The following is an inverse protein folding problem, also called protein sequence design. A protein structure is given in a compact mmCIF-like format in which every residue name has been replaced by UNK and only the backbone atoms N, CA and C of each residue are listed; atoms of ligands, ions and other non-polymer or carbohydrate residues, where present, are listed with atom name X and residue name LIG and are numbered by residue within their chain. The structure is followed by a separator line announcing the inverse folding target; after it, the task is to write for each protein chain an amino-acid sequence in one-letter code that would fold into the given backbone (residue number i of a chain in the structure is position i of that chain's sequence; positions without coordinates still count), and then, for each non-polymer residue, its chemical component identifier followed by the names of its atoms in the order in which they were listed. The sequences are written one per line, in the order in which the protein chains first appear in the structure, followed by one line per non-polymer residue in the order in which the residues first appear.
data_IF_713364442395
#
_entry.id   IF_713364442395
#
_cell.length_a   1.000
_cell.length_b   1.000
_cell.length_c   1.000
_cell.angle_alpha   90.00
_cell.angle_beta   90.00
_cell.angle_gamma   90.00
#
_symmetry.space_group_name_H-M   'P 1'
#
loop_
_entity.id
_entity.type
_entity.pdbx_description
1 polymer ?
#
# COMPACT_ATOMS: atom_id res chain seq x y z
N UNK A 1 -32.62 -3.69 -3.64
CA UNK A 1 -31.44 -2.71 -3.27
C UNK A 1 -30.38 -2.72 -2.73
N UNK A 2 -30.23 -4.22 -2.45
CA UNK A 2 -28.61 -4.88 -2.37
C UNK A 2 -27.88 -4.96 -3.30
N UNK A 3 -28.83 -4.94 -4.65
CA UNK A 3 -27.76 -5.38 -6.01
C UNK A 3 -27.34 -3.87 -6.65
N UNK A 4 -28.23 -2.76 -6.58
CA UNK A 4 -28.14 -1.25 -6.73
C UNK A 4 -26.85 -1.07 -6.43
N UNK A 5 -26.64 -1.31 -4.62
CA UNK A 5 -25.61 -0.60 -4.11
C UNK A 5 -24.31 -1.44 -4.44
N UNK A 6 -24.43 -3.16 -4.50
CA UNK A 6 -23.09 -3.19 -5.33
C UNK A 6 -22.79 -3.23 -6.62
N UNK A 7 -23.82 -2.63 -7.54
CA UNK A 7 -23.65 -2.10 -8.61
C UNK A 7 -22.61 -0.87 -8.73
N UNK A 8 -23.06 0.10 -7.97
CA UNK A 8 -22.75 1.44 -7.53
C UNK A 8 -21.27 1.74 -6.76
N UNK A 9 -21.07 0.74 -5.94
CA UNK A 9 -19.90 0.93 -5.25
C UNK A 9 -18.95 -0.02 -6.48
N UNK A 10 -18.87 -1.34 -7.19
CA UNK A 10 -18.41 -1.25 -8.17
C UNK A 10 -17.74 -0.52 -9.62
N UNK A 11 -18.76 -0.02 -9.78
CA UNK A 11 -18.21 1.75 -10.12
C UNK A 11 -17.61 2.66 -9.86
N UNK A 12 -17.96 2.88 -8.19
CA UNK A 12 -17.01 3.79 -7.80
C UNK A 12 -15.98 3.43 -7.79
N UNK A 13 -15.13 2.02 -7.46
CA UNK A 13 -14.07 1.39 -7.35
C UNK A 13 -13.31 1.18 -8.45
N UNK A 14 -14.05 1.28 -9.41
CA UNK A 14 -13.07 1.43 -10.88
C UNK A 14 -12.94 2.45 -10.73
N UNK A 15 -13.90 3.83 -10.57
CA UNK A 15 -13.16 4.83 -11.55
C UNK A 15 -12.39 5.26 -10.43
N UNK A 16 -12.67 5.26 -9.22
CA UNK A 16 -11.16 5.49 -8.57
C UNK A 16 -9.75 4.85 -8.85
N UNK A 17 -10.19 3.34 -9.07
CA UNK A 17 -9.01 2.94 -9.21
C UNK A 17 -7.99 3.52 -10.70
N UNK A 18 -8.78 3.59 -11.40
CA UNK A 18 -8.51 4.39 -12.95
C UNK A 18 -8.28 5.89 -12.54
N UNK A 19 -8.63 6.52 -11.86
CA UNK A 19 -8.19 7.65 -11.28
C UNK A 19 -6.60 7.61 -10.69
N UNK A 20 -6.50 6.73 -10.24
CA UNK A 20 -5.30 6.79 -9.84
C UNK A 20 -4.34 6.06 -10.23
N UNK A 21 -4.49 5.32 -11.51
CA UNK A 21 -3.62 4.80 -12.66
C UNK A 21 -3.11 6.41 -13.42
N UNK A 22 -4.31 6.76 -13.66
CA UNK A 22 -4.27 7.74 -14.79
C UNK A 22 -2.98 9.19 -13.73
N UNK A 23 -3.47 9.39 -12.55
CA UNK A 23 -2.50 10.05 -11.43
C UNK A 23 -1.19 9.87 -11.48
N UNK A 24 -0.76 8.18 -11.31
CA UNK A 24 0.42 7.78 -11.75
C UNK A 24 1.50 7.91 -13.07
N UNK A 25 0.00 7.81 -13.95
CA UNK A 25 0.66 8.03 -15.34
C UNK A 25 1.38 9.32 -15.86
N UNK A 26 -0.07 10.59 -15.19
CA UNK A 26 0.16 11.37 -15.52
C UNK A 26 1.88 12.19 -15.03
N UNK A 27 1.82 11.61 -13.33
CA UNK A 27 3.19 12.11 -12.42
C UNK A 27 4.61 11.66 -13.25
N UNK A 28 4.29 10.54 -13.96
CA UNK A 28 5.27 9.75 -14.40
C UNK A 28 5.76 10.45 -15.81
N UNK A 29 4.73 10.90 -16.82
CA UNK A 29 4.68 11.38 -18.11
C UNK A 29 5.71 13.37 -18.09
N UNK A 30 4.16 13.69 -17.35
CA UNK A 30 4.26 15.02 -17.24
C UNK A 30 4.89 16.02 -16.05
N UNK A 31 5.15 15.43 -14.98
CA UNK A 31 5.70 15.86 -13.90
C UNK A 31 4.62 16.78 -13.22
N UNK A 32 3.49 16.61 -13.21
CA UNK A 32 2.30 17.36 -12.94
C UNK A 32 2.52 17.50 -11.51
N UNK A 33 3.01 18.50 -10.58
CA UNK A 33 2.50 18.64 -9.72
C UNK A 33 1.49 18.33 -8.56
N UNK A 34 0.29 18.59 -9.35
CA UNK A 34 -0.83 18.41 -8.83
C UNK A 34 -0.96 16.71 -8.40
N UNK A 35 -0.32 16.09 -9.04
CA UNK A 35 -0.73 14.16 -9.64
C UNK A 35 0.00 14.03 -8.73
N UNK A 36 1.32 14.67 -8.24
CA UNK A 36 2.01 14.33 -6.46
C UNK A 36 0.85 14.10 -5.27
N UNK A 37 -0.04 15.12 -5.17
CA UNK A 37 -0.63 15.05 -4.25
C UNK A 37 -1.75 14.21 -3.73
N UNK A 38 -2.41 13.73 -5.21
CA UNK A 38 -3.89 13.35 -5.82
C UNK A 38 -3.08 11.95 -5.93
N UNK A 39 -2.45 11.32 -6.13
CA UNK A 39 -2.04 9.93 -6.08
C UNK A 39 -2.12 9.32 -4.68
N UNK A 40 -1.43 10.10 -3.34
CA UNK A 40 -1.47 9.67 -2.03
C UNK A 40 -3.01 9.88 -1.22
N UNK A 41 -3.49 10.50 -1.62
CA UNK A 41 -5.57 10.92 -1.01
C UNK A 41 -6.05 9.51 -1.98
N UNK A 42 -5.89 9.31 -2.84
CA UNK A 42 -6.96 8.02 -4.52
C UNK A 42 -6.10 6.99 -3.25
N UNK A 43 -5.43 6.63 -3.33
CA UNK A 43 -4.40 5.88 -2.27
C UNK A 43 -4.75 5.31 -0.81
N UNK A 44 -5.11 6.59 -0.23
CA UNK A 44 -5.31 6.14 0.83
C UNK A 44 -7.59 5.98 1.18
N UNK A 45 -7.98 6.93 -0.26
CA UNK A 45 -9.86 6.53 0.06
C UNK A 45 -9.82 4.90 -0.73
N UNK A 46 -8.78 4.67 -1.49
CA UNK A 46 -8.62 2.51 -1.73
C UNK A 46 -8.86 2.03 -0.47
N UNK A 47 -7.80 2.48 0.37
CA UNK A 47 -7.63 1.49 1.43
C UNK A 47 -8.73 1.59 2.51
N UNK A 48 -9.42 2.81 2.54
CA UNK A 48 -10.72 2.93 3.33
C UNK A 48 -11.82 2.10 2.73
N UNK A 49 -11.87 2.79 1.18
CA UNK A 49 -13.28 1.63 0.95
C UNK A 49 -13.00 -0.23 0.72
N UNK A 50 -11.45 -0.75 0.93
CA UNK A 50 -11.42 -1.96 0.65
C UNK A 50 -11.91 -2.63 2.17
N UNK A 51 -11.37 -1.92 2.94
CA UNK A 51 -11.86 -2.73 4.36
C UNK A 51 -12.86 -2.24 5.20
N UNK A 52 -13.77 -0.75 4.73
CA UNK A 52 -15.03 -0.50 5.08
C UNK A 52 -16.07 -1.47 4.50
N UNK A 53 -15.77 -1.66 2.93
CA UNK A 53 -16.40 -3.03 2.41
C UNK A 53 -16.47 -3.94 3.12
N UNK A 54 -15.78 -4.91 3.88
CA UNK A 54 -15.47 -6.18 4.52
C UNK A 54 -15.96 -5.78 5.74
N UNK A 55 -15.79 -4.98 6.44
CA UNK A 55 -16.91 -4.49 7.67
C UNK A 55 -17.76 -4.60 7.77
N UNK A 56 -18.42 -3.94 6.86
CA UNK A 56 -19.99 -3.39 6.57
C UNK A 56 -20.40 -5.12 6.19
N UNK A 57 -20.03 -5.72 5.35
CA UNK A 57 -20.50 -6.91 4.78
C UNK A 57 -20.49 -8.33 6.09
N UNK A 58 -19.35 -8.34 7.01
CA UNK A 58 -19.15 -8.94 8.19
C UNK A 58 -20.54 -9.01 9.02
N UNK A 59 -21.47 -9.94 9.73
CA UNK A 59 -22.45 -9.89 10.79
C UNK A 59 -22.07 -10.46 11.46
N UNK A 60 -21.65 -10.06 12.57
CA UNK A 60 -21.54 -8.80 13.51
C UNK A 60 -20.50 -7.65 12.63
N UNK A 61 -20.11 -6.68 13.20
CA UNK A 61 -19.38 -5.70 12.07
C UNK A 61 -18.10 -6.07 12.54
N UNK A 62 -16.97 -6.73 11.67
CA UNK A 62 -16.13 -6.83 12.30
C UNK A 62 -14.49 -5.57 12.26
N UNK A 63 -14.83 -5.36 13.47
CA UNK A 63 -13.48 -4.36 14.23
C UNK A 63 -11.91 -4.33 13.77
N UNK A 64 -11.68 -6.01 13.77
CA UNK A 64 -10.58 -6.14 13.26
C UNK A 64 -10.11 -5.40 11.78
N UNK A 65 -11.04 -5.66 10.80
CA UNK A 65 -10.99 -5.15 9.69
C UNK A 65 -10.44 -3.58 9.75
N UNK A 66 -11.67 -2.79 10.61
CA UNK A 66 -11.03 -1.20 10.87
C UNK A 66 -9.91 -1.44 11.59
N UNK A 67 -9.25 -1.84 12.40
CA UNK A 67 -8.01 -1.31 12.77
C UNK A 67 -6.60 -2.09 12.43
N UNK A 68 -7.11 -3.04 11.11
CA UNK A 68 -6.24 -3.08 9.70
C UNK A 68 -6.08 -1.79 8.82
N UNK A 69 -7.06 -1.46 8.75
CA UNK A 69 -7.39 -0.28 8.03
C UNK A 69 -6.68 0.92 8.29
N UNK A 70 -7.08 1.35 9.87
CA UNK A 70 -6.31 2.33 10.47
C UNK A 70 -4.76 2.17 10.38
N UNK A 71 -4.44 0.86 10.48
CA UNK A 71 -2.89 0.32 10.67
C UNK A 71 -2.01 0.84 9.51
N UNK A 72 -2.65 0.36 8.23
CA UNK A 72 -2.68 0.36 7.15
C UNK A 72 -2.60 2.06 6.54
N UNK A 73 -3.47 2.22 6.88
CA UNK A 73 -3.42 3.98 6.51
C UNK A 73 -2.36 4.72 7.39
N UNK A 74 -2.27 4.35 8.36
CA UNK A 74 -1.03 5.35 9.68
C UNK A 74 0.58 4.75 8.94
N UNK A 75 0.25 3.54 8.59
CA UNK A 75 1.57 3.17 8.46
C UNK A 75 2.27 3.62 6.71
N UNK A 76 1.21 3.69 5.79
CA UNK A 76 1.59 4.35 4.22
C UNK A 76 1.74 5.63 4.65
N UNK A 77 0.98 6.55 5.41
CA UNK A 77 1.07 7.69 5.70
C UNK A 77 2.81 8.49 6.20
N UNK A 78 2.99 7.72 7.34
CA UNK A 78 3.98 7.66 7.88
C UNK A 78 5.18 7.40 6.40
N UNK A 79 5.00 6.26 6.25
CA UNK A 79 6.15 5.52 5.22
C UNK A 79 6.12 6.91 4.23
N UNK A 80 5.11 7.27 3.78
CA UNK A 80 5.85 8.17 2.92
C UNK A 80 6.29 9.46 2.76
N UNK A 81 5.45 9.65 4.26
CA UNK A 81 6.10 11.18 5.03
C UNK A 81 7.87 11.42 5.25
N UNK A 82 8.37 10.08 5.72
CA UNK A 82 9.50 9.91 5.73
C UNK A 82 10.52 9.53 4.62
N UNK A 83 9.74 8.84 3.87
CA UNK A 83 10.59 8.80 1.97
C UNK A 83 10.51 10.06 1.22
N UNK A 84 9.40 10.97 1.62
CA UNK A 84 9.44 12.18 1.01
C UNK A 84 10.52 13.52 1.41
N UNK A 85 11.20 13.07 2.57
CA UNK A 85 12.27 13.73 3.51
C UNK A 85 13.53 13.50 3.24
N UNK A 86 13.57 12.04 2.66
CA UNK A 86 14.86 11.17 2.15
C UNK A 86 15.00 11.06 1.22
N UNK A 87 13.89 11.62 0.00
CA UNK A 87 14.30 11.89 -1.35
C UNK A 87 14.46 13.19 -1.68
N UNK A 88 14.43 14.01 -0.82
CA UNK A 88 14.31 15.67 -0.74
C UNK A 88 13.22 15.73 -2.19
N UNK A 89 11.78 16.13 -1.68
CA UNK A 89 10.66 15.85 -2.70
C UNK A 89 10.99 14.80 -3.94
N UNK A 90 11.47 13.66 -3.94
CA UNK A 90 11.87 13.02 -4.88
C UNK A 90 10.77 12.33 -5.60
N UNK A 91 9.98 11.43 -6.36
CA UNK A 91 9.39 11.12 -6.34
C UNK A 91 8.78 9.44 -6.21
N UNK A 92 7.73 9.56 -5.21
CA UNK A 92 7.44 8.34 -4.59
C UNK A 92 6.39 7.38 -5.04
N UNK A 93 6.35 7.85 -6.38
CA UNK A 93 4.82 7.20 -7.33
C UNK A 93 5.07 5.63 -7.07
N UNK A 94 6.43 5.14 -7.08
CA UNK A 94 7.08 3.27 -7.32
C UNK A 94 6.20 2.89 -5.97
N UNK A 95 6.58 3.32 -4.65
CA UNK A 95 5.90 3.61 -3.07
C UNK A 95 4.65 3.44 -3.31
N UNK A 96 3.67 4.48 -4.01
CA UNK A 96 2.50 4.59 -4.02
C UNK A 96 1.80 3.33 -4.89
N UNK A 97 2.24 2.74 -5.79
CA UNK A 97 2.13 1.88 -6.59
C UNK A 97 1.97 0.25 -5.92
N UNK A 98 3.11 -0.03 -4.85
CA UNK A 98 3.71 -1.07 -4.08
C UNK A 98 2.59 -1.20 -2.93
N UNK A 99 2.53 -0.03 -2.26
CA UNK A 99 1.51 0.30 -1.29
C UNK A 99 -0.25 -0.10 -1.48
N UNK A 100 -0.33 0.13 -2.70
CA UNK A 100 -1.59 -0.13 -3.65
C UNK A 100 -1.66 -1.34 -3.81
N UNK A 101 -1.19 -2.45 -4.47
CA UNK A 101 -0.67 -3.51 -4.77
C UNK A 101 -1.02 -4.17 -3.44
N UNK A 102 -0.18 -4.04 -2.27
CA UNK A 102 -0.45 -4.58 -0.92
C UNK A 102 -1.12 -4.98 -0.09
N UNK A 103 -1.97 -3.18 -0.37
CA UNK A 103 -3.48 -3.13 0.18
C UNK A 103 -4.81 -3.98 -0.63
N UNK A 104 -4.48 -4.24 -1.85
CA UNK A 104 -5.58 -4.93 -2.33
C UNK A 104 -5.40 -6.14 -2.13
N UNK A 105 -4.27 -6.78 -2.35
CA UNK A 105 -3.78 -8.56 -2.15
C UNK A 105 -4.07 -8.62 -0.57
N UNK A 106 -3.65 -7.77 0.10
CA UNK A 106 -3.98 -8.14 1.86
C UNK A 106 -5.82 -8.16 1.91
N UNK A 107 -6.53 -6.99 1.76
CA UNK A 107 -8.01 -7.03 1.33
C UNK A 107 -8.76 -8.18 1.16
N UNK A 108 -7.88 -8.83 0.01
CA UNK A 108 -8.58 -10.33 -0.68
C UNK A 108 -8.55 -10.99 0.08
N UNK A 109 -7.18 -11.62 0.64
CA UNK A 109 -6.64 -12.40 1.25
C UNK A 109 -7.34 -12.25 2.77
N UNK A 110 -8.15 -11.49 3.29
CA UNK A 110 -8.92 -11.10 4.39
C UNK A 110 -10.43 -11.81 4.16
N UNK A 111 -10.63 -11.47 2.97
CA UNK A 111 -11.87 -11.66 2.64
C UNK A 111 -12.23 -13.19 2.70
N UNK A 112 -10.96 -14.27 2.25
CA UNK A 112 -11.02 -15.45 1.87
C UNK A 112 -10.81 -15.99 3.45
N UNK A 113 -9.72 -15.65 4.01
CA UNK A 113 -9.54 -15.96 5.58
C UNK A 113 -9.14 -14.97 6.37
N UNK A 114 -10.08 -14.67 6.98
CA UNK A 114 -9.78 -13.33 8.55
C UNK A 114 -8.40 -13.60 9.24
N UNK A 115 -8.01 -14.91 9.41
CA UNK A 115 -7.01 -15.18 9.79
C UNK A 115 -5.38 -15.02 9.40
N UNK A 116 -5.46 -15.53 8.04
CA UNK A 116 -4.74 -15.48 7.48
C UNK A 116 -4.47 -14.14 6.72
N UNK A 117 -5.48 -13.55 6.39
CA UNK A 117 -5.55 -12.09 6.53
C UNK A 117 -4.19 -10.98 7.56
N UNK A 118 -4.99 -11.50 8.52
CA UNK A 118 -3.85 -10.46 10.13
C UNK A 118 -2.73 -11.08 10.27
N UNK A 119 -2.42 -12.29 9.80
CA UNK A 119 -1.27 -12.54 9.92
C UNK A 119 -0.13 -12.04 8.92
N UNK A 120 -0.87 -11.79 7.57
CA UNK A 120 -0.15 -11.21 6.49
C UNK A 120 -0.27 -9.80 6.64
N UNK A 121 -1.08 -9.24 7.77
CA UNK A 121 -0.91 -7.80 7.80
C UNK A 121 0.39 -7.57 8.90
N UNK A 122 0.48 -8.46 9.73
CA UNK A 122 1.74 -8.19 10.47
C UNK A 122 3.22 -8.85 9.63
N UNK A 123 3.19 -9.07 8.58
CA UNK A 123 4.29 -9.40 7.94
C UNK A 123 4.55 -8.71 6.70
N UNK A 124 3.36 -7.47 6.45
CA UNK A 124 3.50 -6.66 5.81
C UNK A 124 3.70 -5.31 6.33
N UNK A 125 3.70 -5.30 7.99
CA UNK A 125 4.29 -4.34 8.62
C UNK A 125 5.74 -4.45 8.53
N UNK A 126 6.05 -5.66 8.98
CA UNK A 126 7.41 -6.21 9.01
C UNK A 126 7.79 -5.90 8.24
N UNK A 127 7.46 -6.14 6.54
CA UNK A 127 7.90 -5.68 5.32
C UNK A 127 8.23 -4.27 5.40
N UNK A 128 7.30 -4.05 5.56
CA UNK A 128 7.68 -1.88 5.46
C UNK A 128 9.02 -1.54 6.03
N UNK A 129 9.10 -1.88 7.82
CA UNK A 129 9.71 -1.85 8.70
C UNK A 129 10.98 -1.94 8.05
N UNK A 130 11.43 -3.23 7.70
CA UNK A 130 12.67 -3.96 6.98
C UNK A 130 12.95 -2.89 5.93
N UNK A 131 11.92 -2.14 4.96
CA UNK A 131 12.55 -1.61 3.81
C UNK A 131 13.20 -0.41 4.33
N UNK A 132 12.24 0.33 5.39
CA UNK A 132 13.23 1.45 5.49
C UNK A 132 14.38 1.50 6.93
N UNK A 133 14.27 -0.01 7.43
CA UNK A 133 15.52 -0.01 7.63
C UNK A 133 17.00 -0.01 6.81
N UNK A 134 16.36 -1.12 5.51
CA UNK A 134 17.25 -0.72 4.34
C UNK A 134 17.63 0.03 4.03
N UNK A 135 17.03 0.98 3.81
CA UNK A 135 16.83 2.28 2.92
C UNK A 135 17.72 3.15 3.70
N UNK A 136 17.70 3.25 5.05
CA UNK A 136 18.21 4.17 5.98
C UNK A 136 19.92 3.66 5.98
N UNK A 137 19.90 2.37 6.23
CA UNK A 137 21.43 1.77 6.20
C UNK A 137 22.46 2.60 4.58
N UNK A 138 21.49 1.72 3.79
CA UNK A 138 21.90 1.84 2.22
C UNK A 138 22.56 3.54 2.14
N UNK A 139 21.83 4.32 2.80
CA UNK A 139 21.90 6.16 3.03
C UNK A 139 23.04 6.46 3.39
N UNK A 140 23.17 6.15 4.88
CA UNK A 140 23.88 6.00 6.10
C UNK A 140 25.36 5.36 5.48
N UNK A 141 25.70 4.14 5.13
CA UNK A 141 26.94 3.68 4.73
C UNK A 141 26.82 4.17 2.93
N UNK A 142 27.88 4.73 2.36
CA UNK A 142 28.08 4.93 1.12
C UNK A 142 28.57 3.54 0.33
N UNK A 143 27.62 2.80 0.16
CA UNK A 143 28.22 1.13 0.01
C UNK A 143 28.40 1.00 -1.82
N UNK A 144 29.96 0.91 -1.32
CA UNK A 144 30.84 0.55 -3.14
C UNK A 144 29.87 -0.90 -3.87
N UNK A 145 29.25 -1.24 -2.80
CA UNK A 145 28.38 -2.74 -3.80
C UNK A 145 27.34 -2.73 -3.17
N UNK A 146 26.40 -1.89 -3.63
CA UNK A 146 24.97 -1.36 -3.96
C UNK A 146 23.99 -2.30 -4.65
N UNK A 147 24.70 -2.90 -5.78
CA UNK A 147 24.04 -4.08 -6.54
C UNK A 147 23.68 -5.15 -5.81
N UNK A 148 24.88 -5.81 -4.84
CA UNK A 148 24.78 -6.82 -3.89
C UNK A 148 24.05 -6.70 -2.61
N UNK A 149 24.02 -6.02 -2.18
CA UNK A 149 22.50 -5.68 -1.23
C UNK A 149 21.34 -5.60 -1.82
N UNK A 150 20.69 -5.11 -2.59
CA UNK A 150 19.62 -5.44 -3.43
C UNK A 150 19.70 -6.54 -4.04
N UNK A 151 20.80 -7.10 -4.72
CA UNK A 151 19.92 -8.70 -4.72
C UNK A 151 19.77 -9.43 -3.63
N UNK A 152 20.93 -9.38 -2.06
CA UNK A 152 20.58 -9.49 -1.00
C UNK A 152 19.03 -9.88 -0.16
N UNK A 153 18.35 -8.40 -0.77
CA UNK A 153 17.72 -8.32 0.45
C UNK A 153 16.69 -8.78 -0.70
N UNK A 154 16.59 -8.80 -1.76
CA UNK A 154 15.55 -9.36 -3.04
C UNK A 154 15.27 -10.99 -2.36
N UNK A 155 16.42 -11.54 -2.75
CA UNK A 155 16.65 -12.76 -2.46
C UNK A 155 16.13 -12.94 -1.05
N UNK A 156 16.07 -12.30 -0.04
CA UNK A 156 15.46 -12.88 1.33
C UNK A 156 14.51 -12.50 1.32
N UNK A 157 13.60 -11.03 0.53
CA UNK A 157 12.31 -11.18 0.26
C UNK A 157 11.21 -12.52 -0.02
N UNK A 158 12.02 -12.88 -0.95
CA UNK A 158 11.20 -14.34 -2.04
C UNK A 158 11.38 -15.73 -1.30
N UNK A 159 12.73 -15.32 -0.57
CA UNK A 159 12.46 -16.56 0.82
C UNK A 159 11.67 -16.83 1.22
N UNK A 160 11.54 -15.54 2.11
CA UNK A 160 10.17 -14.97 3.30
C UNK A 160 8.85 -15.44 2.73
N UNK A 161 8.55 -15.17 1.04
CA UNK A 161 7.28 -15.79 0.53
C UNK A 161 7.44 -16.87 0.38
N UNK A 162 8.41 -17.47 0.28
CA UNK A 162 7.65 -19.53 0.18
C UNK A 162 7.93 -20.02 1.30
N UNK A 163 7.52 -19.43 2.49
CA UNK A 163 7.14 -20.11 3.38
C UNK A 163 5.68 -19.92 3.72
#
# INVERSE_FOLDING_TARGET
VFEVFSWSYRFIYTLITAGFALSCWMTYYKNIRICRYVSPLLNLVLIAMNFALISYYSEPLDYMALYICGGLAAAYMISRMILAKLLNDGNCLMFDVVCNMLQTGLAMLYRLSPEYGTKQAYIAAAGILGFFASFIFMKRFEVKYKHHLLLGGLILALLLTTQ
#
